data_IF_890277742678
#
_entry.id   IF_890277742678
#
_cell.length_a   1.000
_cell.length_b   1.000
_cell.length_c   1.000
_cell.angle_alpha   90.00
_cell.angle_beta   90.00
_cell.angle_gamma   90.00
#
_symmetry.space_group_name_H-M   'P 1'
#
loop_
_entity.id
_entity.type
_entity.pdbx_description
1 polymer ?
#
# COMPACT_ATOMS: atom_id res chain seq x y z
N UNK A 1 -8.89 7.99 16.19
CA UNK A 1 -7.73 7.50 16.30
C UNK A 1 -7.43 7.65 14.49
N UNK A 2 -6.16 7.51 14.17
CA UNK A 2 -5.40 7.69 12.67
C UNK A 2 -5.36 6.43 12.01
N UNK A 3 -5.97 5.56 11.51
CA UNK A 3 -5.20 4.11 11.22
C UNK A 3 -4.23 3.90 10.44
N UNK A 4 -3.11 2.83 10.57
CA UNK A 4 -2.07 2.78 9.93
C UNK A 4 -2.12 1.06 9.29
N UNK A 5 -2.24 0.99 7.85
CA UNK A 5 -2.39 -0.13 7.39
C UNK A 5 -1.06 -0.71 7.09
N UNK A 6 -0.38 -2.17 7.57
CA UNK A 6 1.03 -2.93 7.35
C UNK A 6 0.15 -3.50 5.66
N UNK A 7 0.87 -3.23 4.61
CA UNK A 7 0.60 -3.59 3.29
C UNK A 7 2.46 -3.97 2.89
N UNK A 8 2.15 -5.57 2.73
CA UNK A 8 3.40 -6.80 2.71
C UNK A 8 2.99 -7.59 1.22
N UNK A 9 4.27 -7.44 0.77
CA UNK A 9 4.33 -8.41 -0.37
C UNK A 9 4.39 -10.00 -0.40
N UNK A 10 3.71 -10.27 -0.90
CA UNK A 10 3.44 -12.02 -0.82
C UNK A 10 4.93 -12.62 -1.06
N UNK A 11 5.15 -13.88 -0.74
CA UNK A 11 6.63 -14.39 -1.24
C UNK A 11 6.10 -15.35 -2.18
N UNK A 12 7.19 -14.66 -3.47
CA UNK A 12 7.21 -15.23 -4.59
C UNK A 12 8.69 -15.69 -4.94
N UNK A 13 8.70 -17.44 -5.39
CA UNK A 13 9.86 -18.34 -5.74
C UNK A 13 10.44 -17.24 -6.60
N UNK A 14 12.09 -17.09 -6.74
CA UNK A 14 12.30 -16.42 -7.82
C UNK A 14 12.34 -15.10 -8.46
N UNK A 15 11.28 -14.47 -8.06
CA UNK A 15 11.02 -13.45 -8.56
C UNK A 15 12.24 -12.35 -7.98
N UNK A 16 12.24 -11.33 -8.93
CA UNK A 16 12.73 -10.28 -9.10
C UNK A 16 12.13 -8.97 -9.82
N UNK A 17 11.75 -8.35 -8.60
CA UNK A 17 10.73 -6.83 -8.88
C UNK A 17 12.01 -5.91 -10.05
N UNK A 18 11.17 -5.12 -10.96
CA UNK A 18 11.92 -4.32 -12.24
C UNK A 18 11.19 -3.72 -11.95
N UNK A 19 12.02 -1.95 -11.84
CA UNK A 19 10.96 -1.11 -12.04
C UNK A 19 10.35 -0.75 -12.81
N UNK A 20 8.81 -0.81 -12.27
CA UNK A 20 8.03 -0.29 -13.79
C UNK A 20 7.93 1.34 -13.60
N UNK A 21 7.47 1.95 -14.65
CA UNK A 21 7.09 2.62 -14.96
C UNK A 21 5.40 2.98 -14.90
N UNK A 22 5.35 4.07 -13.75
CA UNK A 22 3.75 4.58 -14.02
C UNK A 22 3.70 5.63 -14.87
N UNK A 23 2.89 5.13 -16.06
CA UNK A 23 2.58 5.99 -17.16
C UNK A 23 1.41 7.05 -16.74
N UNK A 24 1.61 8.35 -17.24
CA UNK A 24 1.03 9.22 -16.78
C UNK A 24 -0.51 9.28 -16.93
N UNK A 25 -1.14 8.31 -17.80
CA UNK A 25 -2.26 7.80 -18.51
C UNK A 25 -3.28 7.45 -17.15
N UNK A 26 -2.57 7.05 -16.01
CA UNK A 26 -3.17 5.99 -14.86
C UNK A 26 -3.84 7.51 -14.15
N UNK A 27 -5.12 7.71 -14.71
CA UNK A 27 -5.52 8.77 -13.91
C UNK A 27 -5.99 8.45 -12.58
N UNK A 28 -6.01 7.21 -12.34
CA UNK A 28 -5.59 7.15 -10.64
C UNK A 28 -4.10 7.61 -9.84
N UNK A 29 -3.18 8.22 -10.77
CA UNK A 29 -1.69 8.48 -10.79
C UNK A 29 -1.47 9.98 -11.27
N UNK A 30 -1.43 11.25 -10.03
CA UNK A 30 -0.77 12.40 -10.58
C UNK A 30 0.47 12.67 -10.17
N UNK A 31 1.16 11.72 -9.74
CA UNK A 31 2.95 11.96 -8.98
C UNK A 31 3.54 10.63 -9.93
N UNK A 32 4.19 11.46 -11.70
CA UNK A 32 5.22 10.99 -12.20
C UNK A 32 6.40 10.40 -11.16
N UNK A 33 6.24 10.39 -10.09
CA UNK A 33 7.79 10.59 -9.13
C UNK A 33 8.45 9.09 -8.95
N UNK A 34 7.55 7.96 -8.53
CA UNK A 34 8.06 7.21 -7.94
C UNK A 34 8.41 6.22 -9.02
N UNK A 35 9.62 5.67 -8.67
CA UNK A 35 10.52 4.62 -9.17
C UNK A 35 9.93 3.33 -8.36
N UNK A 36 9.57 2.30 -9.10
CA UNK A 36 9.00 0.53 -8.25
C UNK A 36 8.26 0.90 -7.41
N UNK A 37 6.92 1.77 -7.34
CA UNK A 37 5.91 2.18 -6.29
C UNK A 37 4.98 1.31 -6.00
N UNK A 38 4.85 1.52 -4.52
CA UNK A 38 3.34 0.98 -3.90
C UNK A 38 2.63 2.27 -3.68
N UNK A 39 1.36 2.38 -4.05
CA UNK A 39 0.55 3.23 -3.75
C UNK A 39 -1.23 3.34 -3.16
N UNK A 40 -1.71 3.56 -2.30
CA UNK A 40 -2.68 3.63 -1.59
C UNK A 40 -3.88 4.56 -2.39
N UNK A 41 -4.49 3.76 -2.97
CA UNK A 41 -5.77 4.63 -3.96
C UNK A 41 -7.06 4.31 -3.42
N UNK A 42 -8.03 5.17 -2.67
CA UNK A 42 -9.32 5.12 -2.26
C UNK A 42 -10.16 4.68 -3.64
N UNK A 43 -11.35 3.89 -3.67
CA UNK A 43 -12.07 3.95 -4.82
C UNK A 43 -12.39 5.27 -5.30
N UNK A 44 -13.23 5.42 -6.34
CA UNK A 44 -13.57 6.84 -6.95
C UNK A 44 -14.84 7.52 -6.24
N UNK A 45 -15.56 6.08 -5.86
CA UNK A 45 -16.67 6.71 -4.88
C UNK A 45 -16.32 7.27 -3.46
N UNK A 46 -15.17 6.65 -3.03
CA UNK A 46 -14.15 7.07 -2.04
C UNK A 46 -13.57 7.80 -1.55
N UNK A 47 -13.21 8.48 -3.11
CA UNK A 47 -11.57 9.47 -2.58
C UNK A 47 -11.74 10.49 -1.86
N UNK A 48 -13.15 10.82 -1.64
CA UNK A 48 -13.54 12.57 -0.81
C UNK A 48 -13.52 12.07 0.68
N UNK A 49 -13.47 10.79 0.91
CA UNK A 49 -13.69 10.26 2.57
C UNK A 49 -12.09 9.96 3.24
N UNK A 50 -11.35 9.98 1.94
CA UNK A 50 -9.87 9.92 2.99
C UNK A 50 -8.98 11.17 2.22
N UNK A 51 -8.51 11.83 2.91
CA UNK A 51 -7.25 12.89 2.89
C UNK A 51 -5.87 12.96 3.58
N UNK A 52 -4.66 13.23 2.88
CA UNK A 52 -3.71 12.81 3.44
C UNK A 52 -3.12 11.51 3.84
N UNK A 53 -2.77 11.05 2.85
CA UNK A 53 -2.36 9.47 3.44
C UNK A 53 -0.76 9.94 2.86
N UNK A 54 -0.03 9.09 4.37
CA UNK A 54 1.64 9.34 4.19
C UNK A 54 2.16 7.82 4.04
N UNK A 55 3.31 7.31 3.33
CA UNK A 55 3.74 6.59 2.62
C UNK A 55 4.55 6.22 4.14
N UNK A 56 4.99 4.75 4.47
CA UNK A 56 6.13 5.17 5.42
C UNK A 56 7.46 3.70 5.27
N UNK A 57 8.59 3.53 4.89
CA UNK A 57 9.31 2.33 4.46
C UNK A 57 10.76 2.79 4.94
N UNK A 58 11.45 1.70 4.59
CA UNK A 58 12.89 1.79 5.04
C UNK A 58 13.98 2.80 5.17
N UNK A 59 12.80 3.16 3.38
CA UNK A 59 14.04 4.76 2.94
C UNK A 59 13.20 6.29 3.34
N UNK A 60 12.37 6.06 4.45
CA UNK A 60 12.02 7.30 4.77
C UNK A 60 10.05 7.15 4.26
N UNK A 61 9.65 8.45 4.33
CA UNK A 61 8.55 8.92 4.39
C UNK A 61 7.52 9.26 2.89
N UNK A 62 6.80 9.46 2.75
CA UNK A 62 6.80 10.06 1.32
C UNK A 62 4.70 10.60 1.33
N UNK A 63 4.24 11.41 0.35
CA UNK A 63 2.84 11.69 0.79
C UNK A 63 1.92 11.24 -0.62
N UNK A 64 2.70 10.73 -1.75
CA UNK A 64 2.27 10.19 -3.03
C UNK A 64 2.08 9.14 -2.70
N UNK A 65 3.45 8.02 -2.75
CA UNK A 65 4.06 6.85 -3.03
C UNK A 65 5.18 6.22 -2.11
N UNK A 66 5.46 5.11 -1.99
CA UNK A 66 6.47 4.59 -1.45
C UNK A 66 7.23 3.27 -2.48
N UNK A 67 8.80 3.55 -2.28
CA UNK A 67 9.58 1.91 -3.11
C UNK A 67 9.21 0.83 -1.84
N UNK A 68 9.25 0.06 -2.56
CA UNK A 68 9.73 -1.41 -2.04
C UNK A 68 11.13 -1.80 -2.37
N UNK A 69 12.01 -2.33 -0.92
CA UNK A 69 13.48 -2.29 -0.88
C UNK A 69 13.79 -3.82 -1.39
N UNK A 70 14.41 -3.42 -2.75
CA UNK A 70 14.35 -4.57 -3.64
C UNK A 70 15.84 -5.74 -3.23
N UNK A 71 15.81 -5.18 -2.33
CA UNK A 71 17.73 -5.98 -1.25
C UNK A 71 17.40 -7.24 -1.11
N UNK A 72 15.72 -7.34 -0.68
CA UNK A 72 14.45 -8.42 0.04
C UNK A 72 14.30 -9.39 -1.50
N UNK A 73 14.62 -9.46 -2.18
CA UNK A 73 14.58 -10.50 -3.30
C UNK A 73 15.75 -11.14 -3.95
N UNK A 74 15.73 -12.01 -4.73
CA UNK A 74 13.95 -12.95 -4.57
C UNK A 74 14.03 -13.92 -3.75
N UNK A 75 12.95 -14.36 -3.12
CA UNK A 75 12.83 -15.00 -2.16
C UNK A 75 12.81 -16.54 -2.65
N UNK A 76 14.43 -16.81 -2.04
CA UNK A 76 15.06 -18.36 -2.51
C UNK A 76 14.06 -19.51 -1.81
N UNK A 77 13.55 -20.67 -1.77
CA UNK A 77 12.38 -21.16 -1.15
C UNK A 77 13.57 -22.32 -0.51
N UNK A 78 14.52 -21.99 -0.49
CA UNK A 78 15.76 -22.51 0.63
C UNK A 78 14.90 -23.23 2.11
N UNK A 79 14.84 -24.78 2.38
CA UNK A 79 14.32 -25.32 3.66
C UNK A 79 15.30 -25.12 4.90
N UNK A 80 16.46 -24.56 4.09
CA UNK A 80 17.83 -24.45 5.06
C UNK A 80 18.40 -23.24 5.10
N UNK A 81 17.71 -22.26 5.47
CA UNK A 81 18.08 -20.59 4.90
C UNK A 81 18.25 -19.93 6.58
N UNK A 82 19.77 -19.94 6.63
CA UNK A 82 20.27 -20.02 8.09
C UNK A 82 19.22 -18.31 8.82
N UNK A 83 18.98 -17.43 7.70
CA UNK A 83 18.93 -16.02 8.00
C UNK A 83 17.08 -16.03 7.86
N UNK A 84 16.42 -14.95 8.42
CA UNK A 84 15.25 -15.21 8.80
C UNK A 84 14.37 -14.24 7.37
N UNK A 85 14.06 -14.45 6.60
CA UNK A 85 13.94 -13.70 5.33
C UNK A 85 12.81 -12.57 5.41
N UNK A 86 12.60 -11.97 5.35
CA UNK A 86 12.14 -10.23 5.92
C UNK A 86 11.24 -9.91 4.13
N UNK A 87 10.30 -10.12 4.09
CA UNK A 87 9.23 -9.71 3.07
C UNK A 87 9.55 -8.22 3.26
N UNK A 88 9.68 -7.24 2.14
CA UNK A 88 9.24 -6.05 1.91
C UNK A 88 7.92 -5.65 2.14
N UNK A 89 7.95 -4.66 3.16
CA UNK A 89 6.47 -4.41 3.63
C UNK A 89 6.50 -2.03 3.61
N UNK A 90 5.24 -1.95 3.01
CA UNK A 90 5.39 -0.59 3.47
C UNK A 90 3.99 -0.39 4.56
N UNK A 91 4.04 0.73 5.35
CA UNK A 91 3.10 1.45 6.16
C UNK A 91 2.53 2.52 5.58
N UNK A 92 1.05 2.50 5.43
CA UNK A 92 0.12 3.31 4.94
C UNK A 92 -0.69 4.06 6.03
N UNK A 93 -0.99 4.93 6.34
CA UNK A 93 -1.34 6.21 7.58
C UNK A 93 -2.42 6.85 7.12
N UNK A 94 -2.86 6.85 7.07
CA UNK A 94 -4.47 7.39 6.62
C UNK A 94 -4.65 8.64 7.80
N UNK A 95 -4.19 9.85 7.83
CA UNK A 95 -3.63 10.62 8.70
C UNK A 95 -5.60 11.53 8.92
N UNK A 96 -6.26 11.57 8.03
CA UNK A 96 -7.55 12.21 7.90
C UNK A 96 -8.57 11.32 7.01
N UNK A 97 -9.84 10.96 7.20
CA UNK A 97 -10.77 9.59 7.05
C UNK A 97 -12.08 10.11 7.46
N UNK A 98 -12.86 10.17 6.93
CA UNK A 98 -14.19 10.83 7.56
C UNK A 98 -14.87 9.35 8.24
N UNK A 99 -14.98 10.04 9.68
CA UNK A 99 -15.79 8.77 10.68
C UNK A 99 -17.26 8.23 9.97
N UNK A 100 -17.71 7.30 10.45
CA UNK A 100 -18.98 6.89 10.59
C UNK A 100 -19.17 6.62 8.78
N UNK A 101 -18.36 6.29 8.44
CA UNK A 101 -18.35 5.98 6.71
C UNK A 101 -17.32 4.62 6.77
N UNK A 102 -17.82 4.10 5.69
CA UNK A 102 -16.85 2.62 5.69
C UNK A 102 -16.58 2.45 3.71
N UNK A 103 -15.02 2.80 4.08
CA UNK A 103 -14.44 3.34 3.09
C UNK A 103 -13.69 2.04 2.45
N UNK A 104 -13.96 1.83 0.82
CA UNK A 104 -13.04 0.99 0.18
C UNK A 104 -11.76 1.51 -0.18
N UNK A 105 -10.44 1.02 0.33
CA UNK A 105 -9.22 1.43 -0.25
C UNK A 105 -8.37 0.17 -0.76
N UNK A 106 -7.62 0.58 -2.18
CA UNK A 106 -6.91 -0.43 -3.15
C UNK A 106 -5.53 -0.23 -3.01
N UNK A 107 -4.38 -0.85 -2.46
CA UNK A 107 -3.25 -0.35 -2.28
C UNK A 107 -2.51 -0.75 -3.85
N UNK A 108 -1.86 -0.86 -4.73
CA UNK A 108 -1.23 -0.99 -5.87
C UNK A 108 -0.23 -0.83 -5.24
N UNK A 109 0.64 -2.21 -6.34
CA UNK A 109 2.42 -2.30 -6.58
C UNK A 109 2.31 -2.34 -8.07
N UNK A 110 3.54 -1.36 -8.30
CA UNK A 110 3.96 -0.83 -9.95
C UNK A 110 5.43 -1.37 -10.19
N UNK A 111 5.29 -2.90 -11.29
CA UNK A 111 6.45 -3.14 -11.03
C UNK A 111 6.38 -3.70 -12.94
N UNK A 112 7.13 -3.09 -13.49
CA UNK A 112 7.79 -3.76 -14.93
C UNK A 112 7.41 -5.33 -15.43
N UNK A 113 7.26 -6.21 -14.53
CA UNK A 113 7.27 -7.86 -14.71
C UNK A 113 5.94 -7.92 -14.01
N UNK A 114 5.04 -7.25 -13.05
CA UNK A 114 3.81 -7.68 -12.77
C UNK A 114 2.47 -7.08 -13.76
N UNK A 115 1.94 -7.85 -14.47
CA UNK A 115 0.81 -7.51 -15.16
C UNK A 115 -0.65 -7.90 -14.36
N UNK A 116 -1.42 -6.34 -14.26
CA UNK A 116 -2.04 -6.03 -13.55
C UNK A 116 -3.40 -6.68 -13.99
N UNK A 117 -4.10 -8.06 -13.42
CA UNK A 117 -4.89 -8.25 -13.26
C UNK A 117 -6.21 -8.29 -12.44
N UNK A 118 -7.35 -7.61 -12.62
CA UNK A 118 -8.27 -6.77 -11.88
C UNK A 118 -8.87 -7.98 -11.05
N UNK A 119 -9.23 -9.40 -11.99
CA UNK A 119 -9.66 -10.21 -11.76
C UNK A 119 -9.00 -11.44 -10.40
N UNK A 120 -7.79 -11.60 -11.07
CA UNK A 120 -6.98 -12.32 -9.64
C UNK A 120 -6.48 -11.06 -8.47
N UNK A 121 -6.50 -10.45 -8.70
CA UNK A 121 -5.84 -9.26 -7.60
C UNK A 121 -4.50 -9.44 -7.45
N UNK A 122 -3.99 -10.18 -8.43
CA UNK A 122 -2.40 -9.59 -8.53
C UNK A 122 -1.87 -8.36 -8.17
N UNK A 123 -0.77 -7.90 -7.88
CA UNK A 123 -0.03 -6.78 -7.31
C UNK A 123 -0.95 -5.85 -7.13
N UNK A 124 -2.24 -6.13 -6.47
CA UNK A 124 -3.00 -5.39 -5.48
C UNK A 124 -3.93 -5.81 -4.29
N UNK A 125 -4.05 -4.87 -3.27
CA UNK A 125 -4.43 -5.66 -2.27
C UNK A 125 -5.86 -4.56 -1.86
N UNK A 126 -7.44 -5.03 -1.55
CA UNK A 126 -8.54 -4.20 -1.26
C UNK A 126 -8.54 -4.21 0.56
N UNK A 127 -8.96 -3.74 1.31
CA UNK A 127 -9.40 -3.81 2.45
C UNK A 127 -11.00 -2.35 2.41
N UNK A 128 -11.07 -2.47 4.01
CA UNK A 128 -12.19 -1.72 3.99
C UNK A 128 -11.67 -1.03 5.56
N UNK A 129 -11.81 0.17 5.87
CA UNK A 129 -11.40 1.21 6.58
C UNK A 129 -13.06 1.67 7.37
N UNK A 130 -13.15 1.46 8.11
CA UNK A 130 -14.54 2.06 9.15
C UNK A 130 -13.92 2.84 10.62
N UNK A 131 -14.04 4.08 10.63
CA UNK A 131 -13.85 4.73 11.86
C UNK A 131 -14.63 4.79 11.91
N UNK A 132 -15.53 4.86 13.47
CA UNK A 132 -16.79 5.55 14.55
C UNK A 132 -16.47 6.73 15.12
N UNK A 133 -16.98 7.67 15.27
CA UNK A 133 -17.05 8.65 15.63
C UNK A 133 -17.89 8.34 16.92
N UNK A 134 -16.43 8.43 18.20
CA UNK A 134 -17.20 8.32 19.55
C UNK A 134 -17.21 9.60 20.24
N UNK A 135 -18.40 10.59 19.98
CA UNK A 135 -18.86 11.65 20.96
C UNK A 135 -17.93 11.93 22.79
N UNK A 136 -17.19 12.62 22.82
CA UNK A 136 -16.13 12.58 24.09
C UNK A 136 -16.83 12.41 25.46
N UNK A 137 -18.41 12.94 25.63
CA UNK A 137 -19.11 12.90 26.70
C UNK A 137 -19.23 11.35 27.22
N UNK A 138 -19.20 10.44 26.16
CA UNK A 138 -19.47 8.95 26.17
C UNK A 138 -18.20 8.42 27.13
N UNK A 139 -16.66 8.59 27.03
CA UNK A 139 -16.22 8.25 26.88
C UNK A 139 -14.98 8.90 28.19
N UNK A 140 -15.89 9.49 28.59
CA UNK A 140 -15.54 10.45 30.54
C UNK A 140 -17.01 10.03 31.92
N UNK A 141 -17.40 8.86 31.86
CA UNK A 141 -17.94 8.10 32.42
C UNK A 141 -17.69 6.64 32.75
#
# INVERSE_FOLDING_TARGET
GKSCVLVKMNKIVDFVPKPGYVSEDDHAFKSAQCRSSSNAIAYPADVDNIKNITYISENGHDNNCSSLETKWFPYEDKKERQDVYQAPYVWVKFNQVKPNVLINVICRVFDANINFDKKSSRALTRFQIYIKDIPKSILSS
#
